data_IF_676941427732
#
_entry.id   IF_676941427732
#
_cell.length_a   1.000
_cell.length_b   1.000
_cell.length_c   1.000
_cell.angle_alpha   90.00
_cell.angle_beta   90.00
_cell.angle_gamma   90.00
#
_symmetry.space_group_name_H-M   'P 1'
#
loop_
_entity.id
_entity.type
_entity.pdbx_description
1 polymer ?
#
# COMPACT_ATOMS: atom_id res chain seq x y z
N UNK A 1 -10.44 -15.09 15.57
CA UNK A 1 -10.51 -15.30 13.95
C UNK A 1 -9.04 -14.30 13.61
N UNK A 2 -8.95 -14.43 12.23
CA UNK A 2 -7.72 -13.94 11.63
C UNK A 2 -7.94 -11.92 11.97
N UNK A 3 -9.01 -11.91 11.60
CA UNK A 3 -9.66 -10.74 11.11
C UNK A 3 -9.55 -9.99 12.63
N UNK A 4 -9.94 -10.84 13.54
CA UNK A 4 -9.76 -9.96 15.04
C UNK A 4 -8.77 -10.22 16.00
N UNK A 5 -7.49 -10.56 15.29
CA UNK A 5 -6.10 -10.89 15.99
C UNK A 5 -5.31 -9.71 14.91
N UNK A 6 -5.89 -9.22 14.05
CA UNK A 6 -5.09 -8.08 13.10
C UNK A 6 -5.50 -6.81 14.33
N UNK A 7 -6.78 -6.73 14.57
CA UNK A 7 -7.53 -5.53 15.14
C UNK A 7 -6.95 -5.37 16.99
N UNK A 8 -6.63 -6.95 17.47
CA UNK A 8 -6.09 -6.51 18.65
C UNK A 8 -4.44 -6.29 18.30
N UNK A 9 -3.82 -6.35 17.39
CA UNK A 9 -2.46 -6.27 17.26
C UNK A 9 -2.19 -4.55 17.23
N UNK A 10 -2.87 -4.21 15.58
CA UNK A 10 -3.18 -2.95 15.99
C UNK A 10 -3.78 -1.69 17.24
N UNK A 11 -4.85 -2.34 17.66
CA UNK A 11 -5.32 -1.85 19.28
C UNK A 11 -3.78 -1.74 20.37
N UNK A 12 -3.06 -2.41 20.30
CA UNK A 12 -1.95 -2.90 21.25
C UNK A 12 -0.69 -1.65 20.96
N UNK A 13 -0.89 -1.59 19.42
CA UNK A 13 0.57 -0.38 18.76
C UNK A 13 -0.59 1.29 19.47
N UNK A 14 -1.43 1.20 19.72
CA UNK A 14 -2.18 2.19 20.46
C UNK A 14 -1.41 2.35 21.57
N UNK A 15 -1.69 2.00 22.61
CA UNK A 15 -0.53 1.99 23.79
C UNK A 15 -0.01 2.41 24.35
N UNK A 16 0.84 2.38 23.42
CA UNK A 16 2.59 3.04 23.40
C UNK A 16 2.26 3.34 21.92
N UNK A 17 2.13 4.17 21.46
CA UNK A 17 2.11 4.65 20.11
C UNK A 17 3.93 4.25 19.26
N UNK A 18 3.67 4.26 18.39
CA UNK A 18 5.15 3.80 17.82
C UNK A 18 5.19 5.21 16.66
N UNK A 19 6.23 5.39 16.77
CA UNK A 19 6.86 6.69 15.71
C UNK A 19 6.73 6.22 14.13
N UNK A 20 6.73 4.63 13.60
CA UNK A 20 6.16 4.46 12.91
C UNK A 20 5.97 2.93 12.86
N UNK A 21 4.60 2.78 12.14
CA UNK A 21 3.77 1.82 12.21
C UNK A 21 4.06 0.84 10.84
N UNK A 22 4.04 -0.28 10.73
CA UNK A 22 4.66 -1.24 9.31
C UNK A 22 3.34 -2.58 9.26
N UNK A 23 2.66 -1.78 8.18
CA UNK A 23 1.51 -3.30 8.00
C UNK A 23 2.14 -3.69 6.83
N UNK A 24 2.63 -4.98 6.83
CA UNK A 24 2.89 -5.99 5.75
C UNK A 24 1.37 -6.89 5.40
N UNK A 25 0.80 -6.71 4.21
CA UNK A 25 0.09 -7.51 4.06
C UNK A 25 -1.42 -8.22 4.74
N UNK A 26 -1.18 -6.69 6.04
CA UNK A 26 -2.10 -7.78 6.94
C UNK A 26 -3.10 -7.97 6.79
N UNK A 27 -3.70 -7.77 5.83
CA UNK A 27 -5.18 -8.46 5.53
C UNK A 27 -5.12 -9.47 4.28
N UNK A 28 -4.29 -10.18 3.75
CA UNK A 28 -4.41 -10.60 2.37
C UNK A 28 -4.68 -12.37 2.65
N UNK A 29 -4.73 -13.47 4.31
CA UNK A 29 -5.12 -14.31 4.26
C UNK A 29 -6.48 -13.97 4.56
N UNK A 30 -7.04 -13.16 4.62
CA UNK A 30 -8.89 -13.18 5.16
C UNK A 30 -9.55 -12.91 4.30
N UNK A 31 -10.91 -13.35 3.97
CA UNK A 31 -11.66 -13.33 3.19
C UNK A 31 -12.67 -12.08 3.16
N UNK A 32 -12.60 -11.90 1.67
CA UNK A 32 -13.01 -10.20 1.34
C UNK A 32 -13.67 -8.78 2.28
N UNK A 33 -14.73 -9.79 3.11
CA UNK A 33 -15.65 -9.27 3.80
C UNK A 33 -15.04 -9.01 4.84
N UNK A 34 -14.05 -9.96 5.54
CA UNK A 34 -13.62 -9.71 6.78
C UNK A 34 -12.26 -8.35 6.61
N UNK A 35 -11.55 -8.51 5.52
CA UNK A 35 -10.41 -7.82 5.10
C UNK A 35 -10.96 -5.73 4.93
N UNK A 36 -12.34 -5.71 4.57
CA UNK A 36 -12.72 -4.65 4.49
C UNK A 36 -12.88 -4.26 5.99
N UNK A 37 -13.58 -4.78 6.05
CA UNK A 37 -13.74 -4.10 7.79
C UNK A 37 -12.59 -4.37 8.67
N UNK A 38 -11.36 -5.22 8.18
CA UNK A 38 -9.88 -4.58 9.30
C UNK A 38 -9.63 -3.81 8.76
N UNK A 39 -9.34 -3.08 7.17
CA UNK A 39 -9.25 -2.08 6.65
C UNK A 39 -9.62 -0.62 7.10
N UNK A 40 -10.86 -0.90 7.29
CA UNK A 40 -11.90 0.28 8.26
C UNK A 40 -11.27 0.40 9.29
N UNK A 41 -11.12 -0.49 10.03
CA UNK A 41 -10.60 -0.15 11.66
C UNK A 41 -9.68 0.18 12.08
N UNK A 42 -8.17 -0.54 10.76
CA UNK A 42 -7.10 -0.04 10.68
C UNK A 42 -7.25 1.54 10.43
N UNK A 43 -7.50 2.12 8.75
CA UNK A 43 -7.73 3.69 8.77
C UNK A 43 -8.39 4.38 10.24
N UNK A 44 -9.02 3.86 10.86
CA UNK A 44 -9.84 4.70 11.82
C UNK A 44 -8.44 4.40 13.20
N UNK A 45 -8.16 3.39 13.41
CA UNK A 45 -7.16 3.56 14.16
C UNK A 45 -5.67 4.72 14.09
N UNK A 46 -5.58 4.33 12.99
CA UNK A 46 -4.01 5.02 12.22
C UNK A 46 -4.90 7.15 12.15
N UNK A 47 -5.71 7.31 11.92
CA UNK A 47 -5.94 8.43 11.51
C UNK A 47 -6.48 8.63 13.64
N UNK A 48 -7.36 8.38 14.14
CA UNK A 48 -7.19 8.73 15.40
C UNK A 48 -6.52 9.19 16.16
N UNK A 49 -5.05 8.23 16.50
CA UNK A 49 -3.92 8.47 17.09
C UNK A 49 -2.96 8.82 16.44
N UNK A 50 -2.80 9.53 14.89
CA UNK A 50 -1.30 10.23 14.44
C UNK A 50 -0.56 9.21 13.77
N UNK A 51 -1.29 8.00 13.48
CA UNK A 51 0.29 7.08 13.19
C UNK A 51 0.81 7.37 12.04
N UNK A 52 2.25 7.63 12.10
CA UNK A 52 3.08 7.02 10.95
C UNK A 52 3.12 6.07 10.30
N UNK A 53 2.67 5.84 9.04
CA UNK A 53 2.16 4.44 8.83
C UNK A 53 2.87 3.88 7.55
N UNK A 54 3.56 2.84 7.53
CA UNK A 54 4.04 2.27 5.87
C UNK A 54 3.03 0.87 6.00
N UNK A 55 2.35 0.75 4.52
CA UNK A 55 1.65 -0.47 4.38
C UNK A 55 1.85 -0.86 3.49
N UNK A 56 2.53 -2.35 3.42
CA UNK A 56 2.64 -3.02 1.92
C UNK A 56 1.28 -3.80 1.62
N UNK A 57 0.85 -4.00 0.13
CA UNK A 57 0.00 -4.66 -0.11
C UNK A 57 0.41 -5.02 -1.43
N UNK A 58 -0.34 -6.14 -2.04
CA UNK A 58 -0.54 -6.69 -3.58
C UNK A 58 -1.67 -5.72 -3.81
N UNK A 59 -2.51 -5.44 -3.03
CA UNK A 59 -4.21 -4.94 -3.34
C UNK A 59 -3.72 -3.83 -4.98
N UNK A 60 -3.70 -3.88 -5.42
CA UNK A 60 -3.83 -2.33 -6.29
C UNK A 60 -4.80 -1.26 -6.12
N UNK A 61 -5.81 -1.88 -5.28
CA UNK A 61 -7.20 -1.02 -5.13
C UNK A 61 -6.57 -0.13 -4.13
N UNK A 62 -6.87 -1.40 -2.89
CA UNK A 62 -5.87 -0.86 -1.07
C UNK A 62 -5.18 0.10 -1.91
N UNK A 63 -3.82 -0.04 -2.65
CA UNK A 63 -2.86 1.09 -2.49
C UNK A 63 -3.24 2.35 -3.23
N UNK A 64 -4.07 2.57 -4.09
CA UNK A 64 -4.77 4.01 -4.89
C UNK A 64 -5.54 4.38 -3.39
N UNK A 65 -6.45 3.69 -2.58
CA UNK A 65 -7.68 4.21 -1.66
C UNK A 65 -6.92 4.61 -0.52
N UNK A 66 -5.56 4.01 0.08
CA UNK A 66 -5.20 4.21 1.05
C UNK A 66 -3.89 5.08 1.43
N UNK A 67 -3.71 5.89 2.51
CA UNK A 67 -2.68 6.59 2.74
C UNK A 67 -2.76 7.79 1.72
N UNK A 68 -1.76 8.68 2.04
CA UNK A 68 -1.56 10.03 1.10
C UNK A 68 -0.67 9.41 -0.05
N UNK A 69 0.22 8.78 -0.41
CA UNK A 69 1.34 8.28 -0.89
C UNK A 69 1.03 7.16 -1.56
N UNK A 70 1.69 6.52 -3.02
CA UNK A 70 1.70 5.28 -3.24
C UNK A 70 2.76 5.20 -3.92
N UNK A 71 3.66 4.27 -3.66
CA UNK A 71 4.86 3.95 -3.78
C UNK A 71 4.61 2.66 -4.40
N UNK A 72 5.32 2.27 -6.10
CA UNK A 72 5.37 0.88 -6.57
C UNK A 72 7.18 0.54 -6.28
N UNK A 73 6.94 -0.57 -5.83
CA UNK A 73 8.31 -0.96 -5.85
C UNK A 73 8.48 -2.29 -7.41
N UNK A 74 9.89 -2.42 -7.90
CA UNK A 74 9.70 -3.54 -8.90
C UNK A 74 11.17 -4.03 -8.59
N UNK A 75 11.96 -5.30 -8.69
CA UNK A 75 13.25 -5.61 -8.39
C UNK A 75 13.95 -4.54 -7.03
N UNK A 76 13.57 -4.12 -6.10
CA UNK A 76 14.28 -3.54 -5.45
C UNK A 76 14.18 -1.51 -5.94
N UNK A 77 13.71 -1.29 -6.67
CA UNK A 77 13.67 -0.46 -7.19
C UNK A 77 12.44 0.79 -7.38
N UNK A 78 12.57 1.80 -6.91
CA UNK A 78 10.66 2.55 -7.04
C UNK A 78 10.84 2.83 -8.57
N UNK A 79 9.56 2.47 -9.00
CA UNK A 79 9.30 2.59 -10.16
C UNK A 79 8.45 4.15 -10.69
N UNK A 80 7.60 3.95 -9.20
CA UNK A 80 6.75 5.36 -9.86
C UNK A 80 6.50 5.94 -8.10
N UNK A 81 6.16 7.13 -7.63
CA UNK A 81 5.74 7.96 -6.69
C UNK A 81 4.68 8.55 -6.72
N UNK A 82 3.47 8.24 -6.22
CA UNK A 82 2.28 9.62 -6.57
C UNK A 82 1.67 9.99 -5.52
N UNK A 83 1.73 11.15 -5.39
CA UNK A 83 1.03 11.98 -4.04
C UNK A 83 -0.28 11.97 -4.11
N UNK A 84 -0.94 12.43 -2.99
CA UNK A 84 -2.59 12.05 -3.00
C UNK A 84 -2.93 12.67 -3.86
N UNK A 85 -2.37 14.09 -4.34
CA UNK A 85 -3.51 14.94 -5.15
C UNK A 85 -3.22 14.25 -6.85
N UNK A 86 -2.03 13.87 -7.03
CA UNK A 86 -1.74 12.92 -8.33
C UNK A 86 -2.92 11.74 -8.55
N UNK A 87 -2.97 10.85 -7.68
CA UNK A 87 -3.94 9.68 -6.97
C UNK A 87 -5.40 10.01 -7.40
N UNK A 88 -5.82 11.46 -6.77
CA UNK A 88 -7.33 11.65 -6.76
C UNK A 88 -7.96 11.43 -7.70
N UNK A 89 -7.50 11.48 -9.16
CA UNK A 89 -8.94 11.05 -10.32
C UNK A 89 -7.88 9.71 -10.82
N UNK A 90 -7.12 9.24 -10.21
CA UNK A 90 -6.30 7.63 -10.67
C UNK A 90 -7.28 6.54 -10.61
N UNK A 91 -7.43 5.87 -12.05
CA UNK A 91 -7.70 4.66 -11.52
C UNK A 91 -6.98 3.02 -11.57
N UNK A 92 -7.40 1.93 -11.35
CA UNK A 92 -6.25 1.00 -11.33
C UNK A 92 -5.99 0.59 -12.68
N UNK A 93 -6.90 1.03 -13.77
CA UNK A 93 -6.09 0.76 -14.88
C UNK A 93 -5.21 1.98 -14.94
N UNK A 94 -4.99 2.92 -14.83
CA UNK A 94 -4.35 4.33 -15.04
C UNK A 94 -2.82 3.37 -14.21
N UNK A 95 -3.12 3.20 -13.45
CA UNK A 95 -1.88 3.11 -12.63
C UNK A 95 -1.15 1.12 -13.04
N UNK A 96 -2.43 0.64 -13.81
CA UNK A 96 -1.31 -0.48 -14.39
C UNK A 96 -0.43 0.25 -15.51
N UNK A 97 -1.10 0.86 -16.29
CA UNK A 97 -0.86 1.60 -17.78
C UNK A 97 0.63 2.03 -17.38
N UNK A 98 1.03 2.65 -16.58
CA UNK A 98 2.16 3.48 -15.85
C UNK A 98 3.24 2.21 -15.04
N UNK A 99 3.04 1.57 -14.71
CA UNK A 99 3.64 0.32 -14.48
C UNK A 99 3.87 -0.25 -15.63
N UNK A 100 3.47 -0.61 -16.63
CA UNK A 100 3.91 -1.28 -17.92
C UNK A 100 4.71 -0.39 -19.21
N UNK A 101 4.63 1.23 -18.80
CA UNK A 101 5.13 1.87 -19.51
C UNK A 101 6.70 1.77 -18.86
N UNK A 102 6.31 2.23 -17.46
CA UNK A 102 7.93 1.87 -16.56
C UNK A 102 8.85 0.79 -17.17
N UNK A 103 7.91 -0.69 -16.68
CA UNK A 103 9.23 -1.68 -17.22
C UNK A 103 9.24 -1.91 -18.86
N UNK A 104 8.42 -0.89 -19.54
CA UNK A 104 9.39 -0.77 -21.29
C UNK A 104 10.45 -0.12 -21.20
N UNK A 105 10.38 1.04 -20.69
CA UNK A 105 11.64 2.13 -20.31
C UNK A 105 12.70 1.22 -19.98
N UNK A 106 12.18 0.71 -18.65
CA UNK A 106 13.68 -0.01 -18.17
C UNK A 106 14.27 -1.03 -18.95
N UNK A 107 13.21 -1.62 -19.64
CA UNK A 107 13.64 -3.00 -20.29
C UNK A 107 14.80 -2.55 -21.50
N UNK A 108 14.13 -1.52 -22.41
CA UNK A 108 14.27 -0.73 -23.70
C UNK A 108 16.16 -0.33 -23.04
N UNK A 109 16.26 0.40 -22.22
CA UNK A 109 17.80 0.94 -21.74
C UNK A 109 18.38 -0.62 -21.35
N UNK A 110 17.93 -1.39 -20.55
CA UNK A 110 18.83 -2.41 -20.20
C UNK A 110 19.37 -2.98 -21.28
N UNK A 111 18.76 -3.18 -22.16
CA UNK A 111 18.37 -3.90 -23.79
C UNK A 111 19.64 -2.66 -25.18
N UNK A 112 19.60 -1.51 -24.51
CA UNK A 112 21.04 -0.50 -24.49
C UNK A 112 22.00 -0.77 -24.38
N UNK A 113 21.92 -0.92 -22.40
CA UNK A 113 23.36 -1.46 -21.70
C UNK A 113 23.99 -2.61 -22.76
N UNK A 114 22.89 -4.21 -22.54
CA UNK A 114 23.97 -5.25 -22.63
C UNK A 114 23.48 -5.17 -24.19
N UNK A 115 23.27 -5.04 -25.12
CA UNK A 115 23.33 -4.99 -26.80
C UNK A 115 24.82 -4.36 -27.29
#
# INVERSE_FOLDING_TARGET
SGGQRQVVTLLMATLVPPKLLLLDEHTAALDPATADKVMDITKRIISENNLTTLMITHNVTQALETGTRTIMLDRGNIIFDISQNERKNMTVDDLMDMYSAKKKEKFATDSIVFS
#
